data_IF_340016542273
#
_entry.id   IF_340016542273
#
_cell.length_a   1.000
_cell.length_b   1.000
_cell.length_c   1.000
_cell.angle_alpha   90.00
_cell.angle_beta   90.00
_cell.angle_gamma   90.00
#
_symmetry.space_group_name_H-M   'P 1'
#
loop_
_entity.id
_entity.type
_entity.pdbx_description
1 polymer ?
#
# COMPACT_ATOMS: atom_id res chain seq x y z
N UNK A 1 -5.54 8.09 6.15
CA UNK A 1 -6.56 8.78 5.13
C UNK A 1 -5.54 9.48 3.83
N UNK A 2 -4.89 10.81 4.64
CA UNK A 2 -4.18 11.13 3.24
C UNK A 2 -3.03 10.49 2.77
N UNK A 3 -2.20 9.41 2.88
CA UNK A 3 -1.93 8.11 2.26
C UNK A 3 -2.35 7.56 1.78
N UNK A 4 -3.38 7.11 1.52
CA UNK A 4 -4.25 6.65 0.50
C UNK A 4 -5.09 7.37 -0.39
N UNK A 5 -5.42 8.79 -0.16
CA UNK A 5 -5.58 9.91 -1.20
C UNK A 5 -5.17 10.41 -2.04
N UNK A 6 -3.66 10.38 -1.56
CA UNK A 6 -2.60 11.10 -2.41
C UNK A 6 -2.17 10.35 -3.55
N UNK A 7 -2.26 8.80 -3.68
CA UNK A 7 -1.91 7.59 -4.77
C UNK A 7 -3.31 7.86 -5.76
N UNK A 8 -4.21 7.72 -4.76
CA UNK A 8 -5.80 7.50 -5.44
C UNK A 8 -5.72 8.86 -6.74
N UNK A 9 -5.36 10.03 -5.97
CA UNK A 9 -5.81 11.42 -6.85
C UNK A 9 -4.53 11.45 -7.79
N UNK A 10 -3.24 11.18 -7.76
CA UNK A 10 -1.89 11.08 -8.85
C UNK A 10 -2.33 9.73 -9.63
N UNK A 11 -3.08 8.69 -9.05
CA UNK A 11 -3.37 7.88 -10.21
C UNK A 11 -4.85 8.82 -11.15
N UNK A 12 -5.44 8.92 -10.79
CA UNK A 12 -6.83 9.82 -11.84
C UNK A 12 -6.14 10.92 -12.44
N UNK A 13 -5.15 11.46 -12.36
CA UNK A 13 -4.21 12.43 -13.18
C UNK A 13 -3.56 11.72 -14.08
N UNK A 14 -3.37 10.70 -13.91
CA UNK A 14 -2.55 9.86 -14.70
C UNK A 14 -3.54 9.11 -15.72
N UNK A 15 -4.25 8.48 -15.51
CA UNK A 15 -6.15 8.02 -16.38
C UNK A 15 -6.27 9.23 -16.83
N UNK A 16 -6.39 10.42 -16.65
CA UNK A 16 -6.51 11.66 -17.20
C UNK A 16 -5.72 11.73 -18.43
N UNK A 17 -4.50 12.19 -18.20
CA UNK A 17 -3.57 12.15 -19.05
C UNK A 17 -3.52 11.08 -19.93
N UNK A 18 -3.27 9.75 -19.75
CA UNK A 18 -3.68 8.80 -20.56
C UNK A 18 -4.80 8.80 -21.54
N UNK A 19 -5.82 9.35 -21.26
CA UNK A 19 -7.26 9.03 -22.44
C UNK A 19 -7.04 10.67 -22.92
N UNK A 20 -6.65 11.72 -22.88
CA UNK A 20 -6.10 13.64 -23.17
C UNK A 20 -4.95 13.29 -24.56
N UNK A 21 -3.71 12.48 -23.85
CA UNK A 21 -2.48 12.70 -24.69
C UNK A 21 -2.19 11.44 -24.97
N UNK A 22 -3.07 10.05 -25.35
CA UNK A 22 -2.70 8.94 -25.72
C UNK A 22 -1.87 9.15 -26.99
N UNK A 23 -2.12 10.08 -28.06
CA UNK A 23 -1.49 9.69 -29.53
C UNK A 23 0.01 10.52 -28.90
N UNK A 24 -0.09 11.33 -28.48
CA UNK A 24 1.60 11.62 -27.25
C UNK A 24 2.21 10.35 -26.81
N UNK A 25 1.67 9.70 -26.01
CA UNK A 25 2.11 8.82 -25.20
C UNK A 25 2.70 7.53 -25.89
N UNK A 26 1.66 7.68 -27.00
CA UNK A 26 2.45 6.39 -28.50
C UNK A 26 3.10 6.61 -29.40
N UNK A 27 3.43 8.06 -29.85
CA UNK A 27 4.57 8.43 -30.08
C UNK A 27 5.53 8.18 -29.45
N UNK A 28 5.67 8.76 -28.68
CA UNK A 28 6.65 8.90 -27.48
C UNK A 28 7.56 7.65 -27.34
N UNK A 29 6.94 6.80 -27.37
CA UNK A 29 6.82 4.87 -27.21
C UNK A 29 7.28 4.67 -28.03
N UNK A 30 7.07 4.72 -29.68
CA UNK A 30 7.20 4.17 -30.81
C UNK A 30 8.65 4.93 -31.27
N UNK A 31 8.90 6.41 -31.02
CA UNK A 31 9.88 6.98 -31.66
C UNK A 31 11.36 6.92 -30.55
N UNK A 32 11.06 7.13 -29.22
CA UNK A 32 12.03 7.28 -28.53
C UNK A 32 12.43 6.14 -27.58
N UNK A 33 11.57 5.41 -26.53
CA UNK A 33 11.54 4.37 -25.93
C UNK A 33 11.85 2.90 -26.39
N UNK A 34 11.37 2.52 -27.60
CA UNK A 34 11.20 1.43 -28.13
C UNK A 34 10.92 0.24 -26.93
N UNK A 35 11.22 -0.96 -27.11
CA UNK A 35 10.91 -2.23 -25.76
C UNK A 35 12.44 -2.75 -25.52
N UNK A 36 12.30 -2.67 -24.16
CA UNK A 36 11.20 -2.95 -22.83
C UNK A 36 10.60 -1.24 -22.77
N UNK A 37 11.74 -0.28 -22.73
CA UNK A 37 11.69 0.82 -21.95
C UNK A 37 9.73 1.69 -21.95
N UNK A 38 9.18 0.76 -22.94
CA UNK A 38 7.74 1.63 -23.74
C UNK A 38 6.63 1.06 -22.71
N UNK A 39 6.91 -0.09 -22.31
CA UNK A 39 6.12 -0.97 -21.12
C UNK A 39 6.37 0.43 -19.57
N UNK A 40 7.19 1.15 -19.26
CA UNK A 40 7.41 2.05 -18.41
C UNK A 40 6.13 3.57 -18.39
N UNK A 41 5.98 3.49 -19.56
CA UNK A 41 5.17 4.59 -20.19
C UNK A 41 3.86 4.35 -20.37
N UNK A 42 3.60 3.32 -19.87
CA UNK A 42 2.10 2.89 -19.86
C UNK A 42 1.18 3.11 -18.27
N UNK A 43 0.61 4.71 -18.83
CA UNK A 43 0.18 5.29 -17.48
C UNK A 43 -0.92 4.61 -16.68
N UNK A 44 -1.73 4.09 -18.06
CA UNK A 44 -3.10 3.09 -17.50
C UNK A 44 -2.09 2.26 -16.50
N UNK A 45 -1.36 1.50 -16.39
CA UNK A 45 -1.04 -0.16 -15.87
C UNK A 45 -0.15 1.04 -14.29
N UNK A 46 0.19 2.19 -14.27
CA UNK A 46 0.67 3.11 -13.32
C UNK A 46 -0.71 3.64 -12.46
N UNK A 47 -1.99 3.91 -13.39
CA UNK A 47 -2.90 4.16 -12.97
C UNK A 47 -3.92 3.10 -12.23
N UNK A 48 -3.46 2.04 -12.44
CA UNK A 48 -3.93 0.54 -11.90
C UNK A 48 -2.99 0.51 -10.42
N UNK A 49 -1.73 0.44 -10.40
CA UNK A 49 -1.10 0.37 -9.46
C UNK A 49 -1.41 1.69 -8.43
N UNK A 50 -1.78 2.86 -8.54
CA UNK A 50 -1.62 3.83 -8.00
C UNK A 50 -3.24 3.71 -7.26
N UNK A 51 -4.27 3.38 -8.07
CA UNK A 51 -5.35 3.41 -7.64
C UNK A 51 -5.66 2.66 -6.89
N UNK A 52 -5.68 1.28 -6.94
CA UNK A 52 -5.38 -0.31 -5.76
C UNK A 52 -4.84 0.03 -4.84
N UNK A 53 -3.32 0.75 -4.91
CA UNK A 53 -2.59 0.93 -3.47
C UNK A 53 -3.37 1.99 -2.70
N UNK A 54 -3.78 3.09 -3.14
CA UNK A 54 -4.52 3.93 -2.47
C UNK A 54 -6.04 3.58 -1.62
N UNK A 55 -6.55 2.36 -2.32
CA UNK A 55 -8.07 1.77 -2.24
C UNK A 55 -7.81 0.94 -0.94
N UNK A 56 -6.51 0.12 -1.11
CA UNK A 56 -6.02 -0.90 -0.14
C UNK A 56 -5.69 0.06 0.97
N UNK A 57 -5.19 0.88 1.22
CA UNK A 57 -5.04 2.05 2.36
C UNK A 57 -5.83 2.55 2.87
N UNK A 58 -7.15 3.16 1.98
CA UNK A 58 -8.88 3.75 2.21
C UNK A 58 -9.40 2.07 3.02
N UNK A 59 -8.99 1.30 2.69
CA UNK A 59 -9.84 -0.24 3.33
C UNK A 59 -9.59 -0.37 4.67
N UNK A 60 -7.90 -0.18 4.62
CA UNK A 60 -7.78 -0.63 5.73
C UNK A 60 -8.04 0.31 7.11
N UNK A 61 -7.67 1.36 6.63
CA UNK A 61 -8.57 2.78 8.10
C UNK A 61 -9.96 2.58 7.70
N UNK A 62 -10.87 1.99 7.35
CA UNK A 62 -12.22 1.64 7.28
C UNK A 62 -12.05 0.57 8.28
N UNK A 63 -11.68 -0.25 8.53
CA UNK A 63 -11.35 -1.53 9.19
C UNK A 63 -10.79 -0.78 10.62
N UNK A 64 -10.31 0.01 10.72
CA UNK A 64 -9.61 1.08 12.00
C UNK A 64 -10.71 1.30 12.18
N UNK A 65 -11.25 2.35 11.64
CA UNK A 65 -12.58 3.00 12.09
C UNK A 65 -14.15 2.67 12.76
N UNK A 66 -14.01 1.31 11.82
CA UNK A 66 -15.02 -0.08 12.47
C UNK A 66 -14.54 -0.08 13.86
N UNK A 67 -13.67 -0.98 14.09
CA UNK A 67 -12.86 -1.01 15.24
C UNK A 67 -13.20 0.12 16.62
N UNK A 68 -12.84 1.26 16.37
CA UNK A 68 -13.13 2.26 17.07
C UNK A 68 -14.62 2.40 17.51
N UNK A 69 -15.22 2.73 16.42
CA UNK A 69 -16.63 2.70 16.80
C UNK A 69 -17.39 1.60 17.68
N UNK A 70 -16.87 0.37 17.57
CA UNK A 70 -17.37 -0.47 18.32
C UNK A 70 -16.66 -0.70 19.89
N UNK A 71 -15.69 0.38 20.34
CA UNK A 71 -15.03 -0.08 21.62
C UNK A 71 -13.50 -0.45 21.48
N UNK A 72 -13.57 -1.55 21.01
CA UNK A 72 -12.47 -2.43 20.85
C UNK A 72 -10.74 -2.17 20.25
N UNK A 73 -10.87 -0.67 20.16
CA UNK A 73 -9.38 -0.50 20.15
C UNK A 73 -8.51 -0.64 20.27
N UNK A 74 -8.20 -1.63 21.69
CA UNK A 74 -6.84 -1.86 22.74
C UNK A 74 -6.90 -3.14 22.05
N UNK A 75 -7.30 -4.26 21.33
CA UNK A 75 -7.23 -5.54 20.99
C UNK A 75 -6.64 -5.42 19.72
N UNK A 76 -6.50 -4.15 19.30
CA UNK A 76 -6.08 -4.14 17.47
C UNK A 76 -4.71 -3.58 17.51
N UNK A 77 -3.52 -3.93 16.90
CA UNK A 77 -2.55 -3.32 16.36
C UNK A 77 -2.18 -2.66 14.97
N UNK A 78 -1.45 -1.99 14.69
CA UNK A 78 -0.97 -1.41 12.84
C UNK A 78 0.68 -1.96 13.23
N UNK A 79 0.23 -2.89 12.00
CA UNK A 79 1.57 -3.30 11.43
C UNK A 79 2.06 -2.71 10.09
N UNK A 80 2.92 -2.77 9.89
CA UNK A 80 3.31 -2.23 8.45
C UNK A 80 4.47 -3.10 7.94
N UNK A 81 3.89 -3.53 6.97
CA UNK A 81 4.28 -4.51 5.80
C UNK A 81 5.55 -4.31 4.75
N UNK A 82 6.33 -4.52 4.84
CA UNK A 82 7.59 -3.64 3.88
C UNK A 82 8.12 -2.59 4.06
N UNK A 83 7.47 -1.93 5.60
CA UNK A 83 7.63 -0.60 5.89
C UNK A 83 6.18 0.20 5.02
N UNK A 84 5.76 0.12 4.25
CA UNK A 84 4.83 0.99 2.99
C UNK A 84 3.33 0.42 3.31
N UNK A 85 2.75 -0.49 3.76
CA UNK A 85 1.82 -1.57 3.37
C UNK A 85 1.17 -1.60 4.77
N UNK A 86 -0.02 -1.09 4.96
CA UNK A 86 -0.79 -0.79 6.92
C UNK A 86 -1.25 -2.13 6.56
N UNK A 87 -1.37 -3.07 7.69
CA UNK A 87 -2.09 -4.18 8.06
C UNK A 87 -2.72 -3.72 9.60
N UNK A 88 -4.09 -3.99 9.85
CA UNK A 88 -4.37 -4.47 10.87
C UNK A 88 -4.58 -6.05 11.91
N UNK A 89 -4.11 -5.77 12.83
CA UNK A 89 -4.15 -7.07 12.97
C UNK A 89 -4.25 -7.48 14.66
N UNK A 90 -5.18 -8.54 15.43
CA UNK A 90 -5.36 -8.55 16.38
C UNK A 90 -4.42 -8.75 17.29
N UNK A 91 -4.16 -8.64 18.95
CA UNK A 91 -3.22 -9.00 19.79
C UNK A 91 -3.16 -10.30 19.87
N UNK A 92 -2.57 -11.36 19.66
CA UNK A 92 -2.70 -12.38 20.41
C UNK A 92 -2.27 -13.50 19.13
N UNK A 93 -2.67 -13.01 17.75
CA UNK A 93 -2.33 -14.16 16.79
C UNK A 93 -0.77 -13.70 16.50
N UNK A 94 -0.31 -15.40 15.98
CA UNK A 94 1.25 -15.89 15.82
C UNK A 94 1.64 -15.07 14.50
N UNK A 95 2.07 -14.02 14.20
CA UNK A 95 2.71 -13.12 12.88
C UNK A 95 3.76 -13.91 12.56
N UNK A 96 4.10 -14.72 11.41
CA UNK A 96 5.23 -15.37 11.19
C UNK A 96 5.92 -14.68 9.97
N UNK A 97 5.54 -13.10 9.49
CA UNK A 97 6.33 -12.15 8.70
C UNK A 97 6.97 -11.69 9.37
N UNK A 98 8.15 -10.71 8.76
CA UNK A 98 8.84 -9.40 9.51
C UNK A 98 7.65 -8.25 9.36
N UNK A 99 7.64 -7.23 10.26
CA UNK A 99 6.69 -6.43 10.67
C UNK A 99 7.58 -4.91 10.98
N UNK A 100 7.05 -3.69 10.97
CA UNK A 100 7.23 -2.28 11.66
C UNK A 100 5.46 -2.13 12.35
N UNK A 101 6.02 -1.83 13.69
CA UNK A 101 5.07 -1.26 14.77
C UNK A 101 4.43 -0.03 13.74
N UNK A 102 5.83 1.03 12.94
CA UNK A 102 5.82 2.19 12.97
C UNK A 102 5.89 2.61 11.49
N UNK A 103 5.39 3.62 11.34
CA UNK A 103 5.26 4.00 9.49
C UNK A 103 7.11 4.40 9.51
N UNK A 104 7.76 3.64 8.39
CA UNK A 104 9.22 3.44 8.36
C UNK A 104 10.46 3.06 9.38
N UNK A 105 9.26 2.49 9.72
CA UNK A 105 10.35 2.44 11.57
C UNK A 105 11.09 1.03 11.01
N UNK A 106 11.83 0.64 12.45
CA UNK A 106 12.35 -1.03 12.29
C UNK A 106 12.08 -1.92 12.15
N UNK A 107 12.33 -2.89 11.12
CA UNK A 107 11.72 -4.02 11.08
C UNK A 107 11.90 -4.86 12.61
N UNK A 108 10.57 -5.30 13.47
CA UNK A 108 10.80 -6.36 13.99
C UNK A 108 10.44 -7.68 13.31
N UNK A 109 11.50 -8.72 13.33
CA UNK A 109 11.49 -9.95 12.97
C UNK A 109 10.35 -10.86 13.69
N UNK A 110 9.29 -11.45 13.21
CA UNK A 110 8.24 -12.30 13.73
C UNK A 110 8.23 -13.27 14.76
N UNK A 111 9.82 -14.00 14.82
CA UNK A 111 10.38 -15.54 15.57
C UNK A 111 10.70 -15.04 17.04
N UNK A 112 11.34 -13.72 16.96
CA UNK A 112 11.88 -12.95 18.44
C UNK A 112 10.98 -12.88 19.14
N UNK A 113 9.64 -12.71 19.06
CA UNK A 113 8.68 -12.71 20.02
C UNK A 113 7.91 -13.97 20.30
N UNK A 114 7.48 -14.71 19.59
CA UNK A 114 7.48 -15.93 20.15
C UNK A 114 8.14 -16.93 20.56
N UNK A 115 9.35 -16.69 20.36
CA UNK A 115 10.73 -17.11 21.54
C UNK A 115 11.08 -16.87 22.50
N UNK A 116 10.24 -15.81 23.00
CA UNK A 116 10.11 -14.93 24.13
C UNK A 116 9.05 -15.00 25.08
N UNK A 117 8.00 -15.64 24.64
CA UNK A 117 6.43 -16.17 25.48
C UNK A 117 6.75 -17.67 25.66
N UNK A 118 7.17 -18.17 24.84
CA UNK A 118 7.49 -20.06 25.22
C UNK A 118 8.52 -20.21 26.89
N UNK A 119 8.87 -18.90 26.94
CA UNK A 119 10.10 -19.20 28.14
C UNK A 119 9.65 -18.38 29.36
N UNK A 120 8.40 -18.14 29.57
CA UNK A 120 7.93 -17.38 30.82
C UNK A 120 6.40 -18.30 30.94
#
# INVERSE_FOLDING_TARGET
MVMGMVPFVIGFIFWQLDIHLCSFWIYVRRTYLALPLGVFLELHAWWHLLTGTGVYIFVVYLQYLRILTHGNADEFVFIWRWRFFPELVRKGLPIGTSYSTEYMGPIVNAQSENGTKKNN
#
